data_IF_159106674288
#
_entry.id   IF_159106674288
#
_cell.length_a   1.000
_cell.length_b   1.000
_cell.length_c   1.000
_cell.angle_alpha   90.00
_cell.angle_beta   90.00
_cell.angle_gamma   90.00
#
_symmetry.space_group_name_H-M   'P 1'
#
loop_
_entity.id
_entity.type
_entity.pdbx_description
1 polymer ?
#
# COMPACT_ATOMS: atom_id res chain seq x y z
N UNK A 1 9.30 -51.29 -2.03
CA UNK A 1 9.60 -49.85 -2.76
C UNK A 1 8.76 -48.91 -2.43
N UNK A 2 9.07 -47.95 -0.63
CA UNK A 2 7.82 -46.57 -0.42
C UNK A 2 8.25 -45.59 -1.18
N UNK A 3 7.45 -44.71 -1.67
CA UNK A 3 7.57 -43.61 -2.62
C UNK A 3 7.30 -42.70 -1.53
N UNK A 4 7.67 -41.46 -1.09
CA UNK A 4 7.52 -40.61 -0.14
C UNK A 4 6.40 -39.59 -0.71
N UNK A 5 5.47 -39.61 -0.57
CA UNK A 5 4.21 -38.35 -0.78
C UNK A 5 4.90 -36.91 -0.24
N UNK A 6 5.40 -36.17 -0.90
CA UNK A 6 5.66 -34.90 -0.56
C UNK A 6 4.25 -34.08 0.08
N UNK A 7 3.90 -33.84 1.06
CA UNK A 7 3.16 -33.14 1.48
C UNK A 7 2.81 -31.75 0.94
N UNK A 8 1.97 -31.21 0.04
CA UNK A 8 1.40 -29.90 -0.68
C UNK A 8 1.21 -29.10 0.87
N UNK A 9 1.65 -28.80 1.83
CA UNK A 9 1.21 -27.84 2.82
C UNK A 9 2.26 -26.61 2.53
N UNK A 10 1.15 -25.44 1.87
CA UNK A 10 1.31 -24.18 1.35
C UNK A 10 0.95 -23.50 0.23
N UNK A 11 -0.59 -23.35 -0.04
CA UNK A 11 -0.56 -22.21 -0.20
C UNK A 11 -2.29 -21.78 0.13
N UNK A 12 -1.76 -21.09 1.11
CA UNK A 12 -3.31 -20.69 1.88
C UNK A 12 -2.55 -19.09 2.99
N UNK A 13 -1.23 -19.29 2.70
CA UNK A 13 -1.00 -18.24 3.84
C UNK A 13 -0.70 -16.83 2.94
N UNK A 14 -0.65 -17.13 1.75
CA UNK A 14 -0.42 -15.47 0.88
C UNK A 14 -1.34 -14.15 0.84
N UNK A 15 -2.41 -15.11 1.12
CA UNK A 15 -4.05 -14.17 0.96
C UNK A 15 -4.18 -13.49 2.24
N UNK A 16 -4.01 -14.01 3.57
CA UNK A 16 -4.56 -13.54 4.38
C UNK A 16 -3.59 -12.57 5.17
N UNK A 17 -2.43 -12.23 4.65
CA UNK A 17 -1.20 -11.31 5.02
C UNK A 17 -1.52 -9.86 4.92
N UNK A 18 -2.53 -9.90 3.65
CA UNK A 18 -2.33 -8.28 2.69
C UNK A 18 -3.97 -7.83 3.69
N UNK A 19 -4.71 -8.40 4.13
CA UNK A 19 -5.99 -8.21 4.57
C UNK A 19 -6.45 -8.14 5.90
N UNK A 20 -5.53 -8.58 6.88
CA UNK A 20 -5.05 -8.82 8.32
C UNK A 20 -4.36 -7.62 8.70
N UNK A 21 -3.99 -7.01 7.77
CA UNK A 21 -3.27 -5.61 8.20
C UNK A 21 -3.85 -4.31 9.49
N UNK A 22 -5.10 -4.31 9.23
CA UNK A 22 -5.91 -3.36 10.24
C UNK A 22 -5.91 -3.75 11.49
N UNK A 23 -5.61 -5.48 11.91
CA UNK A 23 -5.80 -5.69 13.61
C UNK A 23 -5.09 -6.18 14.15
N UNK A 24 -3.56 -5.80 13.63
CA UNK A 24 -2.41 -5.91 14.19
C UNK A 24 -1.93 -4.62 15.21
N UNK A 25 -2.66 -3.42 15.28
CA UNK A 25 -2.58 -2.58 16.09
C UNK A 25 -4.06 -1.99 16.79
N UNK A 26 -3.91 -2.66 17.61
CA UNK A 26 -5.34 -1.75 18.88
C UNK A 26 -4.68 -0.81 19.28
N UNK A 27 -3.95 -0.11 19.18
CA UNK A 27 -3.48 1.73 18.96
C UNK A 27 -3.95 1.98 17.60
N UNK A 28 -3.73 1.88 16.28
CA UNK A 28 -4.39 2.22 15.39
C UNK A 28 -5.28 2.18 14.79
N UNK A 29 -6.19 1.08 15.60
CA UNK A 29 -7.76 0.96 15.38
C UNK A 29 -8.01 2.08 16.48
N UNK A 30 -8.09 2.36 17.85
CA UNK A 30 -8.49 2.95 18.86
C UNK A 30 -8.36 4.23 18.28
N UNK A 31 -6.83 4.57 17.08
CA UNK A 31 -6.65 6.22 16.62
C UNK A 31 -8.23 6.27 16.10
N UNK A 32 -8.27 5.35 14.84
CA UNK A 32 -9.33 4.89 13.99
C UNK A 32 -10.48 5.51 14.17
N UNK A 33 -11.38 4.76 14.89
CA UNK A 33 -12.44 4.98 16.09
C UNK A 33 -12.60 5.89 16.77
N UNK A 34 -11.69 6.20 17.23
CA UNK A 34 -12.02 8.00 18.00
C UNK A 34 -11.77 9.01 16.80
N UNK A 35 -10.94 9.04 16.00
CA UNK A 35 -11.37 10.10 14.87
C UNK A 35 -12.56 9.85 13.97
N UNK A 36 -12.70 8.87 13.46
CA UNK A 36 -14.11 8.60 12.79
C UNK A 36 -15.84 8.88 13.44
N UNK A 37 -15.39 8.52 15.09
CA UNK A 37 -16.09 8.89 16.50
C UNK A 37 -16.64 10.77 16.05
N UNK A 38 -15.31 10.94 16.44
CA UNK A 38 -15.62 12.45 16.67
C UNK A 38 -15.53 13.25 14.92
N UNK A 39 -15.66 12.40 13.98
CA UNK A 39 -16.32 13.14 12.74
C UNK A 39 -17.85 12.67 12.97
N UNK A 40 -18.34 11.81 12.99
CA UNK A 40 -19.63 11.45 13.24
C UNK A 40 -19.84 12.40 14.38
N UNK A 41 -19.79 12.32 15.89
CA UNK A 41 -20.06 13.56 16.62
C UNK A 41 -19.96 15.01 16.34
N UNK A 42 -18.73 15.29 15.28
CA UNK A 42 -18.78 16.87 15.09
C UNK A 42 -19.99 16.98 14.13
N UNK A 43 -20.53 16.44 13.30
CA UNK A 43 -21.46 16.20 12.18
C UNK A 43 -22.63 16.69 12.66
N UNK A 44 -23.07 15.27 13.71
CA UNK A 44 -24.28 15.79 14.36
C UNK A 44 -24.41 16.85 15.90
N UNK A 45 -23.66 17.15 16.06
CA UNK A 45 -23.26 18.48 16.71
C UNK A 45 -23.25 19.92 16.21
N UNK A 46 -23.44 20.03 14.92
CA UNK A 46 -23.49 20.97 14.36
C UNK A 46 -24.38 21.16 13.43
N UNK A 47 -25.58 20.10 12.86
CA UNK A 47 -26.69 19.49 12.27
C UNK A 47 -27.95 19.28 12.88
N UNK A 48 -27.53 19.95 13.96
CA UNK A 48 -28.80 19.80 15.20
C UNK A 48 -30.26 20.91 14.74
N UNK A 49 -30.66 21.10 12.97
CA UNK A 49 -32.00 22.09 13.33
C UNK A 49 -32.32 21.45 12.06
N UNK A 50 -33.42 20.21 12.07
CA UNK A 50 -34.67 20.81 10.81
C UNK A 50 -35.16 19.38 10.08
N UNK A 51 -36.34 19.10 10.24
CA UNK A 51 -36.87 18.43 9.03
C UNK A 51 -37.25 17.13 8.80
N UNK A 52 -38.48 16.66 9.63
CA UNK A 52 -38.57 14.87 9.15
C UNK A 52 -39.45 15.03 8.04
N UNK A 53 -39.30 14.35 6.81
CA UNK A 53 -39.92 14.15 5.56
C UNK A 53 -39.65 12.57 5.46
N UNK A 54 -41.20 12.06 6.07
CA UNK A 54 -41.85 10.67 5.60
C UNK A 54 -42.58 11.14 4.42
N UNK A 55 -42.42 10.06 2.93
CA UNK A 55 -43.51 10.12 2.02
C UNK A 55 -42.28 9.05 1.48
N UNK A 56 -43.29 7.70 1.07
CA UNK A 56 -44.72 7.28 0.59
C UNK A 56 -45.09 7.47 -0.72
N UNK A 57 -44.56 6.22 -1.34
CA UNK A 57 -45.32 6.12 -2.35
C UNK A 57 -45.07 4.60 -2.48
N UNK A 58 -46.64 4.28 -2.74
CA UNK A 58 -47.77 3.00 -2.86
C UNK A 58 -47.53 2.26 -4.30
N UNK A 59 -48.62 1.48 -4.20
CA UNK A 59 -49.19 0.70 -5.68
C UNK A 59 -47.78 0.36 -6.92
N UNK A 60 -47.68 -0.85 -7.67
CA UNK A 60 -49.10 -2.11 -7.27
C UNK A 60 -49.24 -2.78 -8.69
N UNK A 61 -49.92 -3.67 -8.53
CA UNK A 61 -50.23 -4.62 -9.66
C UNK A 61 -49.07 -6.07 -10.05
N UNK A 62 -49.15 -7.20 -9.84
CA UNK A 62 -50.57 -7.74 -10.04
C UNK A 62 -50.48 -8.98 -11.06
N UNK A 63 -50.54 -10.07 -10.75
CA UNK A 63 -50.95 -11.48 -11.14
C UNK A 63 -50.13 -11.98 -12.64
N UNK A 64 -49.95 -13.32 -12.21
CA UNK A 64 -49.79 -14.28 -13.88
C UNK A 64 -49.32 -14.99 -13.34
N UNK A 65 -49.45 -16.45 -12.67
CA UNK A 65 -49.65 -17.29 -13.11
C UNK A 65 -49.47 -17.97 -14.67
N UNK A 66 -48.36 -18.67 -15.08
CA UNK A 66 -48.50 -19.25 -16.03
C UNK A 66 -47.66 -20.58 -16.02
N UNK A 67 -48.32 -21.92 -15.77
CA UNK A 67 -47.69 -23.39 -15.84
C UNK A 67 -46.40 -22.98 -17.34
N UNK A 68 -45.33 -23.77 -16.85
CA UNK A 68 -44.81 -24.20 -17.99
C UNK A 68 -44.86 -25.94 -18.30
N UNK A 69 -45.05 -26.37 -18.86
CA UNK A 69 -45.49 -27.67 -19.05
C UNK A 69 -44.17 -28.27 -19.68
N UNK A 70 -44.27 -29.70 -18.99
CA UNK A 70 -43.07 -30.53 -18.99
C UNK A 70 -43.28 -30.75 -20.87
N UNK A 71 -41.98 -31.00 -21.38
CA UNK A 71 -42.30 -31.14 -22.92
C UNK A 71 -40.69 -30.84 -23.93
N UNK A 72 -40.03 -31.79 -24.48
CA UNK A 72 -39.24 -31.97 -24.82
C UNK A 72 -37.85 -31.63 -25.21
N UNK A 73 -37.21 -32.58 -24.99
CA UNK A 73 -36.00 -33.27 -25.91
C UNK A 73 -35.32 -32.00 -26.88
N UNK A 74 -34.21 -31.84 -27.31
CA UNK A 74 -33.61 -31.44 -28.22
C UNK A 74 -32.22 -30.55 -27.75
N UNK A 75 -30.99 -31.54 -28.05
CA UNK A 75 -29.87 -31.19 -28.51
C UNK A 75 -28.89 -30.68 -27.24
N UNK A 76 -28.36 -32.04 -26.50
CA UNK A 76 -26.62 -31.78 -26.32
C UNK A 76 -25.56 -30.78 -26.61
N UNK A 77 -25.75 -29.56 -26.69
CA UNK A 77 -24.48 -29.14 -26.84
C UNK A 77 -23.08 -28.96 -26.16
N UNK A 78 -22.35 -30.12 -25.92
CA UNK A 78 -21.23 -30.11 -24.91
C UNK A 78 -20.75 -28.77 -25.51
N UNK A 79 -20.04 -27.73 -24.49
CA UNK A 79 -19.21 -26.73 -24.85
C UNK A 79 -17.89 -27.14 -25.04
N UNK A 80 -17.17 -27.02 -26.14
CA UNK A 80 -15.91 -27.33 -26.48
C UNK A 80 -15.17 -26.52 -25.44
N UNK A 81 -14.14 -26.73 -24.63
CA UNK A 81 -13.55 -24.98 -23.79
C UNK A 81 -12.34 -25.16 -24.54
N UNK A 82 -12.72 -23.25 -24.88
CA UNK A 82 -11.67 -22.60 -25.54
C UNK A 82 -10.46 -22.89 -24.94
N UNK A 83 -9.46 -23.29 -24.80
CA UNK A 83 -8.31 -23.50 -24.49
C UNK A 83 -7.48 -22.05 -24.88
N UNK A 84 -7.58 -20.99 -23.87
CA UNK A 84 -6.56 -20.04 -24.15
C UNK A 84 -5.36 -20.15 -24.00
N UNK A 85 -4.16 -19.90 -25.15
CA UNK A 85 -3.02 -19.90 -24.41
C UNK A 85 -2.30 -19.41 -23.49
N UNK A 86 -1.63 -20.70 -22.48
CA UNK A 86 -1.03 -19.53 -21.15
C UNK A 86 -0.50 -18.45 -21.26
N UNK A 87 -1.18 -17.70 -20.37
CA UNK A 87 -0.64 -16.48 -20.50
C UNK A 87 1.12 -17.19 -19.60
N UNK A 88 2.49 -16.22 -20.48
CA UNK A 88 3.38 -16.29 -19.76
C UNK A 88 3.04 -15.81 -18.22
N UNK A 89 3.93 -16.06 -17.42
CA UNK A 89 4.01 -15.52 -15.89
C UNK A 89 4.50 -14.57 -15.79
N UNK A 90 4.22 -13.48 -15.47
CA UNK A 90 5.10 -12.45 -15.28
C UNK A 90 6.54 -12.59 -14.26
N UNK A 91 7.18 -12.69 -14.49
CA UNK A 91 8.32 -12.85 -13.38
C UNK A 91 8.80 -11.54 -13.35
N UNK A 92 9.07 -10.39 -11.97
CA UNK A 92 9.92 -9.71 -11.98
C UNK A 92 11.01 -9.73 -12.10
N UNK A 93 11.80 -9.00 -13.07
CA UNK A 93 13.45 -8.89 -13.55
C UNK A 93 14.26 -8.72 -12.00
N UNK A 94 14.50 -9.17 -11.34
CA UNK A 94 15.81 -8.96 -10.25
C UNK A 94 17.20 -8.95 -11.12
N UNK A 95 17.51 -7.87 -10.43
CA UNK A 95 19.40 -7.67 -11.11
C UNK A 95 20.52 -7.54 -9.89
N UNK A 96 21.50 -8.20 -10.44
CA UNK A 96 22.26 -8.62 -9.15
C UNK A 96 22.54 -7.19 -8.22
N UNK A 97 22.89 -7.05 -7.23
CA UNK A 97 22.85 -6.06 -6.31
C UNK A 97 23.93 -5.40 -6.18
N UNK A 98 25.58 -5.89 -7.45
CA UNK A 98 26.59 -4.99 -8.00
C UNK A 98 26.63 -4.29 -8.85
N UNK A 99 25.44 -3.98 -9.97
CA UNK A 99 24.43 -3.61 -10.78
C UNK A 99 23.73 -2.42 -10.02
N UNK A 100 23.69 -1.70 -9.37
CA UNK A 100 23.49 -0.66 -8.50
C UNK A 100 24.35 0.70 -8.73
N UNK A 101 23.46 1.61 -9.66
CA UNK A 101 23.70 2.71 -9.62
C UNK A 101 24.40 3.50 -8.39
N UNK A 102 25.87 4.28 -8.45
CA UNK A 102 25.95 4.94 -7.62
C UNK A 102 25.55 6.15 -7.00
N UNK A 103 24.61 6.58 -8.13
CA UNK A 103 23.95 7.94 -8.29
C UNK A 103 22.64 7.70 -7.14
N UNK A 104 22.03 5.98 -7.05
CA UNK A 104 20.94 6.15 -6.51
C UNK A 104 21.21 5.46 -5.07
N UNK A 105 22.55 5.39 -4.16
CA UNK A 105 22.87 4.74 -3.11
C UNK A 105 23.15 6.44 -2.49
N UNK A 106 24.00 7.08 -3.19
CA UNK A 106 24.25 8.19 -2.91
C UNK A 106 22.93 9.17 -2.44
N UNK A 107 21.63 9.18 -3.95
CA UNK A 107 20.29 9.85 -3.35
C UNK A 107 19.44 9.55 -2.05
N UNK A 108 19.93 7.93 -1.89
CA UNK A 108 19.38 7.39 -0.37
C UNK A 108 19.99 8.21 0.61
N UNK A 109 21.05 8.17 0.71
CA UNK A 109 21.75 8.79 1.64
C UNK A 109 21.60 10.15 2.20
N UNK A 110 21.83 10.94 1.07
CA UNK A 110 21.29 12.64 1.54
C UNK A 110 19.62 12.42 1.75
N UNK A 111 18.86 12.01 0.99
CA UNK A 111 17.82 11.86 1.27
C UNK A 111 17.90 11.64 2.76
N UNK A 112 18.15 9.83 3.40
CA UNK A 112 18.26 9.96 4.97
C UNK A 112 19.10 10.86 5.81
N UNK A 113 19.76 11.81 5.42
CA UNK A 113 20.16 12.89 6.23
C UNK A 113 19.49 13.75 6.05
N UNK A 114 19.02 14.68 5.06
CA UNK A 114 17.47 15.39 5.09
C UNK A 114 16.58 15.02 6.27
N UNK A 115 16.41 13.94 6.26
CA UNK A 115 15.01 13.30 6.66
C UNK A 115 15.39 13.05 7.83
N UNK A 116 16.33 12.58 8.81
CA UNK A 116 16.94 12.87 10.24
C UNK A 116 17.29 14.18 10.78
N UNK A 117 17.64 15.36 9.84
CA UNK A 117 17.64 16.54 9.88
C UNK A 117 16.51 17.37 10.51
N UNK A 118 16.08 17.31 11.42
CA UNK A 118 14.60 18.11 11.98
C UNK A 118 14.99 18.75 13.34
N UNK A 119 15.39 19.82 13.61
CA UNK A 119 15.62 20.71 14.66
C UNK A 119 14.51 21.12 15.69
N UNK A 120 14.45 21.43 17.13
CA UNK A 120 13.34 21.42 17.75
C UNK A 120 12.67 22.97 16.65
N UNK A 121 11.27 22.53 17.17
CA UNK A 121 10.56 23.69 15.92
C UNK A 121 10.72 23.97 14.47
N UNK A 122 11.12 22.95 14.16
CA UNK A 122 11.35 22.67 12.43
C UNK A 122 9.33 22.56 12.19
N UNK A 123 9.14 23.23 11.20
CA UNK A 123 7.50 22.70 10.34
C UNK A 123 7.60 21.51 9.75
N UNK A 124 6.60 21.01 9.51
CA UNK A 124 6.12 20.14 8.27
C UNK A 124 7.14 20.45 6.90
N UNK A 125 6.03 21.29 6.61
CA UNK A 125 6.52 22.12 5.42
C UNK A 125 8.34 22.35 5.45
N UNK A 126 8.71 23.28 6.32
CA UNK A 126 9.98 23.15 5.86
C UNK A 126 11.13 22.49 6.19
N UNK A 127 10.74 20.58 6.60
CA UNK A 127 11.09 19.67 6.64
C UNK A 127 11.00 19.08 5.01
N UNK A 128 9.47 18.97 4.93
CA UNK A 128 9.20 18.19 3.41
C UNK A 128 10.70 19.24 2.16
N UNK A 129 10.01 20.66 2.70
CA UNK A 129 11.18 21.73 1.35
C UNK A 129 12.26 21.17 1.20
N UNK A 130 13.02 20.59 2.28
CA UNK A 130 14.02 19.94 2.45
C UNK A 130 14.37 18.52 1.48
N UNK A 131 13.13 17.89 1.63
CA UNK A 131 13.20 16.03 1.09
C UNK A 131 13.02 16.23 -0.28
N UNK A 132 12.41 17.52 -0.86
CA UNK A 132 11.85 17.97 -2.21
C UNK A 132 12.18 17.37 -3.55
N UNK A 133 14.01 17.74 -3.27
CA UNK A 133 15.11 17.44 -4.29
C UNK A 133 15.27 16.11 -4.73
N UNK A 134 15.11 15.37 -3.83
CA UNK A 134 15.05 13.58 -3.17
C UNK A 134 14.14 13.03 -3.43
N UNK A 135 13.04 13.11 -3.50
CA UNK A 135 11.72 13.11 -3.42
C UNK A 135 10.69 12.86 -4.73
N UNK A 136 9.93 12.38 -5.03
CA UNK A 136 8.86 12.07 -5.68
C UNK A 136 7.45 12.94 -5.68
N UNK A 137 6.75 13.54 -5.62
CA UNK A 137 5.80 14.49 -5.81
C UNK A 137 5.08 14.04 -4.91
N UNK A 138 4.59 12.50 -5.20
CA UNK A 138 3.26 11.46 -4.81
C UNK A 138 4.11 11.46 -3.34
N UNK A 139 4.56 10.97 -3.16
CA UNK A 139 5.88 10.98 -2.27
C UNK A 139 5.88 12.16 -0.94
N UNK A 140 6.11 13.59 -1.46
CA UNK A 140 6.01 14.54 -0.65
C UNK A 140 4.61 15.07 -0.41
N UNK A 141 3.55 14.54 -0.47
CA UNK A 141 1.88 14.78 -0.36
C UNK A 141 1.88 13.88 1.14
N UNK A 142 2.34 12.71 0.72
CA UNK A 142 2.67 11.63 1.98
C UNK A 142 3.47 12.30 3.13
N UNK A 143 4.43 12.75 2.84
CA UNK A 143 5.37 12.92 3.92
C UNK A 143 5.32 14.49 4.60
N UNK A 144 4.21 15.49 4.17
CA UNK A 144 3.97 16.74 4.32
C UNK A 144 2.94 16.04 5.52
N UNK A 145 2.22 15.12 5.76
CA UNK A 145 1.05 14.72 6.76
C UNK A 145 2.02 14.38 7.88
N UNK A 146 3.61 14.29 7.78
CA UNK A 146 4.55 13.51 9.17
C UNK A 146 4.85 14.72 9.91
N UNK A 147 4.49 15.11 10.89
CA UNK A 147 5.18 16.20 12.07
C UNK A 147 6.45 15.50 12.35
N UNK A 148 7.87 15.93 11.98
CA UNK A 148 9.11 15.66 11.90
C UNK A 148 9.33 15.52 13.53
N UNK A 149 8.95 15.99 14.61
CA UNK A 149 8.83 15.84 15.83
C UNK A 149 8.84 14.17 16.03
N UNK A 150 8.11 13.43 15.27
CA UNK A 150 7.90 12.17 15.45
C UNK A 150 8.71 11.06 14.91
N UNK A 151 9.89 12.13 14.47
CA UNK A 151 11.09 11.15 14.00
C UNK A 151 11.95 10.66 15.03
N UNK A 152 12.55 9.21 15.23
CA UNK A 152 13.30 9.40 16.79
C UNK A 152 14.57 9.28 16.26
N UNK A 153 15.10 9.34 15.15
CA UNK A 153 16.20 9.48 14.50
C UNK A 153 16.92 10.72 14.33
N UNK A 154 18.28 10.83 14.48
CA UNK A 154 18.80 12.23 14.99
C UNK A 154 20.16 12.33 13.39
N UNK A 155 20.47 10.95 13.64
CA UNK A 155 21.61 11.11 12.38
C UNK A 155 21.53 9.46 12.08
N UNK A 156 22.45 9.80 10.65
CA UNK A 156 23.03 8.04 9.98
C UNK A 156 24.34 7.81 10.47
N UNK A 157 24.22 6.52 10.96
CA UNK A 157 25.18 5.88 11.11
C UNK A 157 26.59 4.89 10.53
N UNK A 158 25.67 4.98 9.52
CA UNK A 158 26.63 3.93 8.53
C UNK A 158 26.55 4.16 6.48
N UNK A 159 26.85 3.63 6.28
CA UNK A 159 26.59 3.65 4.81
C UNK A 159 25.04 3.13 3.94
N UNK A 160 24.73 3.56 3.14
CA UNK A 160 23.34 2.91 2.69
C UNK A 160 23.82 1.75 1.43
N UNK A 161 23.32 0.23 1.93
CA UNK A 161 23.43 -0.99 1.23
C UNK A 161 22.25 -1.11 0.36
N UNK A 162 21.96 -2.01 -0.96
CA UNK A 162 21.22 -2.51 -1.70
C UNK A 162 20.87 -3.26 -1.22
N UNK A 163 19.59 -3.99 -0.84
CA UNK A 163 19.05 -5.17 -0.55
C UNK A 163 18.41 -5.37 -1.79
N UNK A 164 17.66 -4.55 -2.69
CA UNK A 164 16.74 -5.46 -4.40
C UNK A 164 17.16 -4.19 -5.31
N UNK A 165 17.63 -4.74 -6.40
CA UNK A 165 17.53 -4.18 -7.06
C UNK A 165 16.88 -4.41 -8.33
N UNK A 166 15.99 -3.42 -9.15
CA UNK A 166 15.36 -3.40 -9.65
C UNK A 166 15.49 -2.63 -11.60
N UNK A 167 14.99 -2.91 -12.66
CA UNK A 167 15.84 -1.90 -14.12
C UNK A 167 15.06 -0.67 -13.69
N UNK A 168 14.22 0.07 -13.17
CA UNK A 168 13.44 0.99 -12.85
C UNK A 168 13.60 1.00 -11.24
N UNK A 169 13.52 0.16 -10.17
CA UNK A 169 13.52 0.47 -8.91
C UNK A 169 14.84 -0.23 -7.75
N UNK A 170 15.51 0.51 -7.06
CA UNK A 170 16.48 -0.05 -5.72
C UNK A 170 15.17 -0.12 -4.35
N UNK A 171 15.89 -0.62 -3.93
CA UNK A 171 15.69 -0.74 -2.29
C UNK A 171 16.78 -0.60 -1.35
N UNK A 172 17.42 0.16 -0.26
CA UNK A 172 18.44 0.40 -0.01
C UNK A 172 18.42 0.90 1.62
N UNK A 173 18.76 0.28 2.04
CA UNK A 173 18.81 0.04 3.61
C UNK A 173 19.75 0.90 4.22
N UNK A 174 19.02 2.21 5.26
CA UNK A 174 20.08 3.33 5.61
C UNK A 174 20.44 2.57 6.82
N UNK A 175 21.63 2.78 8.17
CA UNK A 175 21.27 2.53 9.48
C UNK A 175 20.81 3.95 10.00
N UNK A 176 20.15 3.92 10.74
CA UNK A 176 19.98 5.55 11.77
C UNK A 176 20.72 5.11 12.76
N UNK A 177 20.73 6.04 13.90
CA UNK A 177 20.63 6.42 15.52
C UNK A 177 19.35 5.29 16.23
N UNK A 178 18.87 5.40 15.92
CA UNK A 178 17.33 4.29 16.40
C UNK A 178 16.61 3.40 15.81
N UNK A 179 17.18 3.60 14.39
CA UNK A 179 16.53 2.54 13.60
C UNK A 179 17.27 2.87 12.00
N UNK A 180 16.50 1.67 11.39
CA UNK A 180 16.99 0.93 10.08
C UNK A 180 15.79 1.91 9.39
N UNK A 181 16.12 2.19 8.32
CA UNK A 181 15.37 2.94 7.07
C UNK A 181 15.60 2.05 6.00
N UNK A 182 14.15 1.51 5.43
CA UNK A 182 14.31 1.03 3.87
C UNK A 182 13.69 1.60 3.02
N UNK A 183 14.44 2.18 2.29
CA UNK A 183 14.13 3.18 1.41
C UNK A 183 13.97 3.03 -0.15
N UNK A 184 12.97 2.95 -0.46
CA UNK A 184 12.35 2.60 -1.99
C UNK A 184 12.60 3.63 -2.96
N UNK A 185 13.80 3.57 -3.74
CA UNK A 185 14.54 4.77 -5.29
C UNK A 185 14.46 4.18 -6.35
N UNK A 186 13.70 5.34 -7.21
CA UNK A 186 12.49 5.12 -8.70
C UNK A 186 13.26 5.78 -9.34
N UNK A 187 13.75 5.15 -10.77
CA UNK A 187 13.90 5.96 -11.47
C UNK A 187 13.27 6.57 -12.58
N UNK A 188 13.30 8.26 -11.96
CA UNK A 188 12.59 9.37 -13.07
C UNK A 188 13.08 9.93 -14.29
N UNK A 189 12.50 10.50 -14.78
CA UNK A 189 13.25 11.39 -16.16
C UNK A 189 14.15 12.37 -15.10
N UNK A 190 13.98 12.76 -14.12
CA UNK A 190 14.85 13.97 -13.11
C UNK A 190 15.83 13.31 -12.71
N UNK A 191 15.57 12.16 -12.87
CA UNK A 191 17.07 10.81 -12.27
C UNK A 191 16.57 9.97 -11.18
N UNK A 192 16.99 9.72 -9.94
CA UNK A 192 17.00 9.11 -9.27
C UNK A 192 16.40 9.52 -7.81
N UNK A 193 14.61 9.56 -7.90
CA UNK A 193 14.27 9.76 -6.81
C UNK A 193 13.64 8.75 -5.80
N UNK A 194 13.51 9.44 -4.55
CA UNK A 194 12.64 8.28 -3.23
C UNK A 194 11.31 8.23 -3.30
N UNK A 195 10.99 7.06 -3.28
CA UNK A 195 9.78 6.99 -3.58
C UNK A 195 8.63 6.27 -2.54
N UNK A 196 9.17 5.62 -1.56
CA UNK A 196 9.06 5.63 -0.06
C UNK A 196 10.05 5.03 1.13
N UNK A 197 9.78 5.21 2.31
CA UNK A 197 10.04 4.66 3.03
C UNK A 197 9.40 3.82 4.35
N UNK A 198 9.91 2.42 4.96
CA UNK A 198 10.03 1.91 5.44
C UNK A 198 10.34 1.61 6.82
N UNK A 199 10.18 0.87 7.59
CA UNK A 199 11.43 0.55 9.07
C UNK A 199 11.57 -0.83 8.76
N UNK A 200 13.07 -0.90 8.84
CA UNK A 200 13.83 -2.21 8.10
C UNK A 200 13.05 -3.35 9.11
#
# INVERSE_FOLDING_TARGET
MTVPIRSSRGRAGAYRAVWQWPLRSPVRLAVTVVVLGGLVFGLVSLGGSGGAASGGLVAGGGSGGNRWDSGSSGVSATPTPTLLPPVPELTPEALPVSQVPQQALETARVWASAWVNHPDGMTSQQWVAGLRPYTTDEFLGVLASVDPSNVPASRVTGPATPTRVAPKSIEVTVPTDTLTLRILIVDTEAGWKVSRYDRA
#
